data_IF_735271603428
#
_entry.id   IF_735271603428
#
_cell.length_a   1.000
_cell.length_b   1.000
_cell.length_c   1.000
_cell.angle_alpha   90.00
_cell.angle_beta   90.00
_cell.angle_gamma   90.00
#
_symmetry.space_group_name_H-M   'P 1'
#
loop_
_entity.id
_entity.type
_entity.pdbx_description
1 polymer ?
#
# COMPACT_ATOMS: atom_id res chain seq x y z
N UNK A 1 -7.27 12.96 -6.36
CA UNK A 1 -7.07 11.63 -6.74
C UNK A 1 -7.71 10.95 -7.17
N UNK A 2 -7.35 9.75 -8.08
CA UNK A 2 -7.96 8.69 -9.08
C UNK A 2 -9.32 7.94 -8.59
N UNK A 3 -10.18 8.25 -9.37
CA UNK A 3 -11.63 7.23 -8.79
C UNK A 3 -11.37 5.93 -9.63
N UNK A 4 -11.85 4.64 -8.49
CA UNK A 4 -11.58 3.91 -9.08
C UNK A 4 -12.33 2.95 -10.07
N UNK A 5 -13.85 3.53 -10.34
CA UNK A 5 -14.04 3.45 -11.51
C UNK A 5 -13.87 3.45 -12.76
N UNK A 6 -12.44 4.51 -12.71
CA UNK A 6 -11.65 4.73 -14.24
C UNK A 6 -10.99 3.46 -14.49
N UNK A 7 -10.42 2.90 -13.19
CA UNK A 7 -9.81 1.67 -13.32
C UNK A 7 -10.59 0.50 -13.89
N UNK A 8 -11.30 0.44 -13.12
CA UNK A 8 -12.81 -0.65 -13.33
C UNK A 8 -12.35 -0.98 -15.07
N UNK A 9 -13.11 0.68 -15.61
CA UNK A 9 -13.44 1.20 -17.10
C UNK A 9 -12.04 0.96 -17.60
N UNK A 10 -10.85 1.05 -17.50
CA UNK A 10 -9.81 0.45 -18.02
C UNK A 10 -9.76 -0.79 -18.72
N UNK A 11 -10.04 -1.67 -17.86
CA UNK A 11 -9.62 -3.19 -17.40
C UNK A 11 -11.26 -3.40 -19.00
N UNK A 12 -12.12 -2.68 -19.10
CA UNK A 12 -12.93 -2.99 -19.58
C UNK A 12 -12.74 -2.49 -21.13
N UNK A 13 -12.17 -1.69 -21.21
CA UNK A 13 -12.06 -0.79 -22.37
C UNK A 13 -11.63 -1.61 -24.14
N UNK A 14 -11.66 -3.07 -24.00
CA UNK A 14 -11.40 -4.06 -25.40
C UNK A 14 -9.69 -3.67 -25.80
N UNK A 15 -8.70 -3.13 -24.78
CA UNK A 15 -7.32 -3.73 -25.38
C UNK A 15 -6.88 -5.25 -25.28
N UNK A 16 -5.82 -5.70 -25.91
CA UNK A 16 -5.08 -6.83 -25.71
C UNK A 16 -4.79 -6.90 -24.53
N UNK A 17 -4.23 -6.21 -23.77
CA UNK A 17 -3.29 -5.69 -22.77
C UNK A 17 -3.11 -4.38 -22.33
N UNK A 18 -3.66 -4.74 -21.03
CA UNK A 18 -3.43 -2.84 -20.19
C UNK A 18 -2.83 -3.56 -18.64
N UNK A 19 -2.12 -2.33 -18.45
CA UNK A 19 -0.58 -2.43 -17.48
C UNK A 19 -1.14 -1.29 -16.35
N UNK A 20 -1.51 -1.09 -15.38
CA UNK A 20 -1.74 0.22 -14.57
C UNK A 20 -0.55 -0.27 -13.32
N UNK A 21 0.42 1.09 -13.09
CA UNK A 21 1.15 1.13 -12.11
C UNK A 21 0.49 2.43 -10.69
N UNK A 22 -0.02 1.80 -10.13
CA UNK A 22 -0.21 2.79 -9.17
C UNK A 22 0.83 3.15 -7.81
N UNK A 23 0.85 4.44 -7.77
CA UNK A 23 1.95 4.73 -6.50
C UNK A 23 0.40 5.13 -5.16
N UNK A 24 0.11 4.19 -4.53
CA UNK A 24 -0.88 4.35 -3.80
C UNK A 24 -0.06 4.82 -2.24
N UNK A 25 -0.77 6.52 -1.87
CA UNK A 25 -0.16 7.06 -0.21
C UNK A 25 -1.66 6.15 0.65
N UNK A 26 -1.41 4.79 0.84
CA UNK A 26 -1.98 4.43 1.54
C UNK A 26 -2.28 4.87 3.22
N UNK A 27 -1.32 4.78 3.48
CA UNK A 27 -0.86 5.81 5.08
C UNK A 27 -1.70 7.40 5.05
N UNK A 28 -1.35 8.24 3.99
CA UNK A 28 -2.57 9.12 3.95
C UNK A 28 -3.41 9.11 3.70
N UNK A 29 -3.99 7.64 2.98
CA UNK A 29 -5.84 7.46 2.83
C UNK A 29 -5.90 7.04 4.20
N UNK A 30 -5.61 6.22 5.07
CA UNK A 30 -5.75 5.78 6.42
C UNK A 30 -5.94 6.87 7.51
N UNK A 31 -5.42 8.06 7.22
CA UNK A 31 -5.23 9.51 7.79
C UNK A 31 -6.55 10.52 7.81
N UNK A 32 -6.24 10.69 6.06
CA UNK A 32 -7.87 10.93 5.76
C UNK A 32 -8.97 10.27 6.32
N UNK A 33 -8.92 9.30 6.48
CA UNK A 33 -10.09 8.41 7.01
C UNK A 33 -10.28 8.80 8.50
N UNK A 34 -9.63 8.92 9.27
CA UNK A 34 -9.42 9.03 10.59
C UNK A 34 -9.87 10.55 10.57
N UNK A 35 -9.44 11.27 9.83
CA UNK A 35 -9.77 12.41 10.12
C UNK A 35 -11.59 12.90 9.45
N UNK A 36 -11.58 12.19 8.89
CA UNK A 36 -13.24 12.67 8.30
C UNK A 36 -14.20 11.97 9.34
N UNK A 37 -13.77 10.67 9.49
CA UNK A 37 -14.63 9.89 10.65
C UNK A 37 -14.41 10.35 12.17
N UNK A 38 -13.79 11.51 12.33
CA UNK A 38 -13.27 12.49 13.25
C UNK A 38 -12.95 11.08 15.02
N UNK A 39 -11.56 10.17 14.25
CA UNK A 39 -11.05 9.82 15.22
C UNK A 39 -9.50 9.99 15.13
N UNK A 40 -9.13 9.89 16.35
CA UNK A 40 -7.51 10.60 16.26
C UNK A 40 -6.74 9.43 15.61
N UNK A 41 -5.92 10.37 14.85
CA UNK A 41 -4.93 9.87 14.47
C UNK A 41 -3.49 9.39 14.88
N UNK A 42 -3.67 8.36 15.64
CA UNK A 42 -2.07 8.79 16.71
C UNK A 42 -1.05 7.77 16.13
N UNK A 43 -0.16 8.61 15.78
CA UNK A 43 1.22 8.33 15.50
C UNK A 43 2.68 8.44 15.73
N UNK A 44 3.31 7.69 16.96
CA UNK A 44 4.24 8.29 17.75
C UNK A 44 5.58 8.00 16.83
N UNK A 45 5.47 7.77 15.60
CA UNK A 45 6.96 7.44 14.42
C UNK A 45 6.95 8.65 13.62
N UNK A 46 5.92 9.77 13.44
CA UNK A 46 5.76 10.56 12.38
C UNK A 46 6.19 11.86 12.97
N UNK A 47 6.79 12.16 13.94
CA UNK A 47 7.66 13.75 14.56
C UNK A 47 8.17 14.12 13.28
N UNK A 48 8.85 13.92 12.17
CA UNK A 48 9.88 14.36 11.38
C UNK A 48 8.62 14.32 10.39
N UNK A 49 7.21 14.43 9.75
CA UNK A 49 6.19 14.86 8.55
C UNK A 49 5.28 15.84 9.15
N UNK A 50 5.61 16.98 9.13
CA UNK A 50 5.22 18.34 8.71
C UNK A 50 3.40 18.22 9.53
N UNK A 51 3.64 19.25 10.79
CA UNK A 51 2.80 19.52 11.78
C UNK A 51 1.42 19.51 10.52
N UNK A 52 0.56 18.53 10.27
CA UNK A 52 -0.74 19.03 9.84
C UNK A 52 -1.55 19.02 11.15
N UNK A 53 -2.28 19.91 11.23
CA UNK A 53 -3.13 20.81 11.95
C UNK A 53 -4.51 19.67 12.41
N UNK A 54 -4.23 19.25 13.10
CA UNK A 54 -5.06 18.26 13.96
C UNK A 54 -6.60 18.67 14.38
N UNK A 55 -6.35 19.84 14.27
CA UNK A 55 -8.09 20.94 14.65
C UNK A 55 -8.89 20.70 14.29
N UNK A 56 -9.04 20.48 12.86
CA UNK A 56 -9.74 20.42 12.11
C UNK A 56 -10.73 19.14 11.48
N UNK A 57 -11.78 18.05 12.66
CA UNK A 57 -12.28 17.43 12.99
C UNK A 57 -13.55 17.46 12.76
N UNK A 58 -14.00 17.77 11.28
CA UNK A 58 -15.19 17.96 10.75
C UNK A 58 -15.63 16.92 9.94
N UNK A 59 -16.48 16.04 10.36
CA UNK A 59 -17.18 14.83 9.51
C UNK A 59 -17.57 15.92 8.33
N UNK A 60 -17.20 15.46 7.18
CA UNK A 60 -17.54 16.39 6.19
C UNK A 60 -17.65 14.93 4.83
N UNK A 61 -19.13 14.83 3.98
CA UNK A 61 -19.74 13.94 3.67
C UNK A 61 -19.25 13.74 2.48
N UNK A 62 -18.74 14.74 1.46
CA UNK A 62 -17.91 15.12 0.25
C UNK A 62 -16.51 14.30 0.66
N UNK A 63 -16.05 14.66 1.47
CA UNK A 63 -14.61 14.08 1.91
C UNK A 63 -14.76 12.26 2.18
N UNK A 64 -16.17 11.83 2.71
CA UNK A 64 -16.03 10.47 2.55
C UNK A 64 -16.70 10.53 1.38
N UNK A 65 -17.77 10.72 0.15
CA UNK A 65 -17.54 10.32 -0.66
C UNK A 65 -16.63 10.64 -1.60
N UNK A 66 -15.38 10.91 -1.89
CA UNK A 66 -14.19 11.45 -2.23
C UNK A 66 -13.19 10.14 -2.17
N UNK A 67 -13.02 9.46 -0.90
CA UNK A 67 -12.53 9.10 -0.17
C UNK A 67 -13.63 7.61 -0.69
N UNK A 68 -14.67 7.17 -0.92
CA UNK A 68 -15.09 5.65 -1.41
C UNK A 68 -14.69 5.55 -3.07
N UNK A 69 -14.74 6.76 -3.60
CA UNK A 69 -14.60 6.75 -4.86
C UNK A 69 -12.92 6.21 -5.31
N UNK A 70 -12.13 6.93 -4.52
CA UNK A 70 -10.97 6.26 -4.47
C UNK A 70 -10.64 4.27 -4.18
N UNK A 71 -11.13 4.51 -3.10
CA UNK A 71 -11.27 3.44 -2.69
C UNK A 71 -12.39 2.24 -3.25
N UNK A 72 -12.73 2.83 -4.40
CA UNK A 72 -13.70 1.80 -5.25
C UNK A 72 -14.93 1.44 -4.10
N UNK A 73 -15.57 1.50 -2.91
CA UNK A 73 -16.62 1.48 -1.94
C UNK A 73 -15.92 1.51 -0.75
N UNK A 74 -16.90 1.76 0.31
CA UNK A 74 -17.03 2.45 1.29
C UNK A 74 -16.38 1.17 2.73
N UNK A 75 -15.63 0.26 2.12
CA UNK A 75 -14.91 -0.77 3.02
C UNK A 75 -13.97 -0.17 4.30
N UNK A 76 -13.23 0.83 3.94
CA UNK A 76 -12.40 1.54 4.75
C UNK A 76 -12.68 2.02 6.06
N UNK A 77 -14.33 2.40 6.04
CA UNK A 77 -15.09 2.68 6.86
C UNK A 77 -14.55 1.90 8.23
N UNK A 78 -15.36 0.24 7.83
CA UNK A 78 -14.88 -0.64 9.06
C UNK A 78 -13.46 -1.13 9.64
N UNK A 79 -12.81 -0.60 8.57
CA UNK A 79 -11.36 -0.43 8.89
C UNK A 79 -10.92 0.37 10.02
N UNK A 80 -11.56 1.97 9.69
CA UNK A 80 -10.96 2.52 10.63
C UNK A 80 -11.88 2.84 12.10
N UNK A 81 -13.59 1.87 11.71
CA UNK A 81 -14.27 1.81 13.21
C UNK A 81 -12.80 0.89 13.84
N UNK A 82 -12.55 -0.51 13.73
CA UNK A 82 -11.61 -1.05 14.35
C UNK A 82 -10.26 -0.44 14.82
N UNK A 83 -9.69 0.45 14.01
CA UNK A 83 -8.53 0.99 14.88
C UNK A 83 -9.01 1.94 16.07
N UNK A 84 -10.40 2.54 15.92
CA UNK A 84 -11.24 3.23 16.89
C UNK A 84 -11.21 2.72 17.94
N UNK A 85 -11.84 1.34 17.89
CA UNK A 85 -12.27 0.47 18.89
C UNK A 85 -10.27 0.10 19.59
N UNK A 86 -9.27 -0.07 19.06
CA UNK A 86 -8.38 -0.45 19.53
C UNK A 86 -7.66 -1.74 19.23
N UNK A 87 -8.64 -2.09 18.40
CA UNK A 87 -8.49 -3.47 17.92
C UNK A 87 -7.26 -3.40 16.97
N UNK A 88 -7.22 -2.68 16.11
CA UNK A 88 -5.76 -2.91 15.69
C UNK A 88 -4.77 -1.02 15.57
N UNK A 89 -3.70 -1.04 15.32
CA UNK A 89 -2.95 -0.22 14.92
C UNK A 89 -3.11 1.00 14.01
N UNK A 90 -2.80 1.79 13.72
CA UNK A 90 -2.63 2.61 12.30
C UNK A 90 -1.86 1.96 10.96
N UNK A 91 -1.14 1.14 11.60
CA UNK A 91 -0.36 0.37 10.65
C UNK A 91 -1.06 -0.89 10.06
N UNK A 92 -1.55 -1.63 11.37
CA UNK A 92 -2.11 -2.91 10.76
C UNK A 92 -3.96 -2.24 10.17
N UNK A 93 -4.21 -1.06 10.29
CA UNK A 93 -5.33 -0.41 9.64
C UNK A 93 -4.58 -0.24 7.92
N UNK A 94 -3.39 0.50 7.81
CA UNK A 94 -2.71 0.79 6.53
C UNK A 94 -2.62 -1.19 5.42
N UNK A 95 -1.97 -1.42 6.79
CA UNK A 95 -2.30 -3.11 5.75
C UNK A 95 -3.21 -3.43 5.47
N UNK A 96 -3.92 -3.24 5.85
CA UNK A 96 -5.76 -4.63 5.45
C UNK A 96 -6.26 -3.32 5.06
N UNK A 97 -6.28 -2.34 4.52
CA UNK A 97 -6.92 -0.82 3.85
C UNK A 97 -6.20 -1.57 2.50
N UNK A 98 -4.92 -1.67 2.26
CA UNK A 98 -3.96 -1.95 0.93
C UNK A 98 -4.14 -3.36 0.59
N UNK A 99 -4.36 -4.08 1.13
CA UNK A 99 -5.47 -5.58 0.96
C UNK A 99 -6.70 -5.51 0.45
N UNK A 100 -7.38 -5.02 0.98
CA UNK A 100 -8.86 -4.87 0.86
C UNK A 100 -8.84 -4.01 -0.77
N UNK A 101 -7.71 -3.09 -0.87
CA UNK A 101 -7.56 -1.94 -2.26
C UNK A 101 -7.85 -3.41 -3.14
N UNK A 102 -6.56 -4.11 -3.06
CA UNK A 102 -6.03 -5.14 -4.11
C UNK A 102 -6.95 -5.94 -4.12
N UNK A 103 -7.92 -6.59 -3.42
CA UNK A 103 -9.01 -7.26 -3.36
C UNK A 103 -10.17 -7.25 -4.22
N UNK A 104 -10.46 -5.46 -4.00
CA UNK A 104 -11.12 -4.94 -5.14
C UNK A 104 -10.62 -4.84 -6.72
N UNK A 105 -9.51 -4.44 -6.74
CA UNK A 105 -8.90 -4.69 -8.19
C UNK A 105 -8.95 -5.93 -8.62
N UNK A 106 -9.02 -6.65 -7.97
CA UNK A 106 -8.66 -8.30 -8.55
C UNK A 106 -10.17 -8.41 -9.11
N UNK A 107 -11.17 -7.68 -8.39
CA UNK A 107 -12.53 -7.88 -9.74
C UNK A 107 -12.69 -7.66 -10.87
N UNK A 108 -11.76 -6.78 -11.62
CA UNK A 108 -11.56 -6.42 -12.86
C UNK A 108 -9.58 -6.97 -13.06
N UNK A 109 -8.88 -7.26 -12.94
CA UNK A 109 -7.51 -7.30 -13.42
C UNK A 109 -7.23 -8.75 -12.37
N UNK A 110 -6.79 -10.15 -13.78
CA UNK A 110 -6.01 -10.84 -13.17
C UNK A 110 -5.50 -10.93 -12.31
N UNK A 111 -4.18 -9.81 -12.25
CA UNK A 111 -3.15 -10.17 -11.39
C UNK A 111 -2.72 -8.49 -10.72
N UNK A 112 -3.04 -8.61 -9.46
CA UNK A 112 -2.54 -7.43 -8.97
C UNK A 112 -1.82 -7.38 -7.91
N UNK A 113 -0.67 -7.42 -8.09
CA UNK A 113 0.86 -7.08 -7.22
C UNK A 113 0.45 -5.69 -6.10
N UNK A 114 1.17 -6.05 -4.93
CA UNK A 114 1.72 -5.07 -4.02
C UNK A 114 2.42 -4.76 -3.75
N UNK A 115 3.22 -4.04 -3.71
CA UNK A 115 4.95 -3.71 -3.25
C UNK A 115 4.47 -2.31 -2.14
N UNK A 116 5.01 -3.10 -0.55
CA UNK A 116 5.62 -1.69 0.08
C UNK A 116 6.91 -1.07 -0.33
N UNK A 117 6.71 0.18 0.07
CA UNK A 117 7.81 0.95 -0.53
C UNK A 117 8.30 1.18 0.87
N UNK A 118 9.60 0.95 1.33
CA UNK A 118 9.96 1.21 2.15
C UNK A 118 11.33 2.12 2.23
N UNK A 119 11.47 3.32 2.90
CA UNK A 119 12.90 3.86 2.70
C UNK A 119 13.75 3.32 3.66
N UNK A 120 13.66 2.43 4.51
CA UNK A 120 14.78 1.44 5.68
C UNK A 120 14.06 0.93 5.77
N UNK A 121 15.08 -0.49 5.80
CA UNK A 121 14.64 -1.97 6.52
C UNK A 121 13.67 -2.15 7.76
N UNK A 122 13.13 -2.67 7.87
CA UNK A 122 12.19 -2.02 9.25
C UNK A 122 11.19 -1.08 9.78
N UNK A 123 10.94 -0.04 8.29
CA UNK A 123 10.22 0.72 8.81
C UNK A 123 8.48 0.63 8.26
N UNK A 124 7.46 0.72 8.82
CA UNK A 124 6.48 0.66 7.84
C UNK A 124 6.39 1.82 6.43
N UNK A 125 5.88 0.71 5.51
CA UNK A 125 5.60 1.53 4.47
C UNK A 125 5.21 2.77 4.12
N UNK A 126 5.70 3.77 3.54
CA UNK A 126 5.00 4.98 3.38
C UNK A 126 3.65 4.97 2.06
N UNK A 127 4.35 4.52 1.15
CA UNK A 127 3.48 4.16 -0.34
C UNK A 127 3.81 2.62 -0.44
N UNK A 128 2.76 2.35 -1.18
CA UNK A 128 2.47 1.57 -1.88
C UNK A 128 2.68 1.26 -3.43
N UNK A 129 3.42 0.59 -4.06
CA UNK A 129 3.11 0.71 -5.85
C UNK A 129 2.30 -0.44 -5.94
N UNK A 130 0.69 -0.14 -6.51
CA UNK A 130 0.51 -1.46 -6.75
C UNK A 130 0.19 -1.63 -8.11
N UNK A 131 0.88 -2.69 -9.12
CA UNK A 131 0.43 -3.02 -10.46
C UNK A 131 -0.84 -4.22 -10.72
N UNK A 132 -1.24 -3.54 -11.60
CA UNK A 132 -2.47 -4.28 -11.89
C UNK A 132 -2.30 -4.51 -13.62
N UNK A 133 -2.66 -6.31 -13.75
CA UNK A 133 -2.72 -6.28 -15.07
C UNK A 133 -3.60 -7.25 -15.41
N UNK A 134 -3.79 -7.70 -16.79
CA UNK A 134 -4.33 -8.48 -17.39
C UNK A 134 -3.97 -9.74 -18.18
N UNK A 135 -2.41 -9.35 -17.89
CA UNK A 135 -1.35 -10.34 -19.26
C UNK A 135 -0.75 -11.23 -17.84
N UNK A 136 -0.26 -12.49 -18.28
CA UNK A 136 0.46 -13.07 -17.07
C UNK A 136 1.78 -12.54 -17.39
N UNK A 137 1.89 -12.16 -18.65
CA UNK A 137 3.76 -11.98 -18.88
C UNK A 137 4.24 -10.66 -18.06
N UNK A 138 3.28 -9.71 -18.46
CA UNK A 138 3.36 -8.47 -17.21
C UNK A 138 3.31 -7.94 -16.21
N UNK A 139 2.82 -9.53 -15.76
CA UNK A 139 2.90 -9.14 -14.15
C UNK A 139 3.97 -10.22 -13.51
N UNK A 140 4.75 -11.26 -14.64
CA UNK A 140 5.74 -11.63 -14.53
C UNK A 140 6.78 -10.90 -14.58
N UNK A 141 7.19 -10.01 -15.40
CA UNK A 141 7.67 -8.88 -15.85
C UNK A 141 8.20 -7.76 -14.78
N UNK A 142 6.79 -7.46 -13.92
CA UNK A 142 6.82 -6.79 -13.08
C UNK A 142 7.53 -7.06 -11.83
N UNK A 143 7.16 -9.08 -12.15
CA UNK A 143 7.90 -9.54 -10.31
C UNK A 143 9.15 -9.60 -10.60
N UNK A 144 10.13 -9.81 -11.47
CA UNK A 144 11.75 -9.76 -11.85
C UNK A 144 12.01 -8.46 -11.42
N UNK A 145 11.07 -7.12 -12.05
CA UNK A 145 11.58 -5.61 -12.04
C UNK A 145 11.91 -5.50 -10.67
N UNK A 146 10.60 -6.36 -9.61
CA UNK A 146 10.85 -5.87 -8.34
C UNK A 146 11.64 -6.20 -7.68
N UNK A 147 11.84 -7.62 -7.19
CA UNK A 147 13.16 -8.27 -6.73
C UNK A 147 14.40 -7.87 -7.42
N UNK A 148 14.90 -7.44 -8.59
CA UNK A 148 16.17 -7.14 -9.22
C UNK A 148 16.10 -5.82 -8.54
N UNK A 149 15.56 -5.23 -8.12
CA UNK A 149 15.47 -3.57 -7.71
C UNK A 149 15.38 -3.68 -6.19
N UNK A 150 14.62 -4.64 -5.27
CA UNK A 150 15.37 -4.84 -4.15
C UNK A 150 16.51 -5.43 -4.03
N UNK A 151 16.66 -6.32 -4.41
CA UNK A 151 18.07 -6.50 -4.60
C UNK A 151 19.36 -5.88 -4.57
N UNK A 152 19.22 -4.70 -5.28
CA UNK A 152 20.33 -3.72 -5.57
C UNK A 152 20.06 -2.77 -4.88
N UNK A 153 18.51 -2.51 -3.87
CA UNK A 153 18.09 -1.71 -3.09
C UNK A 153 19.29 -2.14 -1.65
N UNK A 154 19.17 -3.50 -1.59
CA UNK A 154 19.95 -4.35 -0.41
C UNK A 154 21.38 -4.50 -0.63
N UNK A 155 22.42 -4.16 -1.69
CA UNK A 155 23.21 -3.77 -1.97
C UNK A 155 23.86 -2.74 -1.60
N UNK A 156 23.29 -1.60 -2.05
CA UNK A 156 23.44 0.10 -1.77
C UNK A 156 23.67 0.77 -0.25
N UNK A 157 22.16 -0.44 0.41
CA UNK A 157 22.50 -0.38 1.71
C UNK A 157 23.65 -1.42 2.62
N UNK A 158 24.54 -2.30 2.08
CA UNK A 158 25.09 -2.92 2.43
C UNK A 158 26.82 -2.11 2.36
N UNK A 159 26.78 -1.56 0.89
CA UNK A 159 28.09 -0.89 0.77
C UNK A 159 27.70 1.00 1.68
N UNK A 160 26.84 1.29 2.39
CA UNK A 160 26.61 2.36 2.83
C UNK A 160 26.96 1.91 4.59
N UNK A 161 26.58 1.11 4.70
CA UNK A 161 27.20 0.92 6.61
C UNK A 161 28.59 -0.13 6.06
N UNK A 162 29.47 1.00 6.57
CA UNK A 162 30.43 0.85 7.57
C UNK A 162 30.24 -0.21 8.89
N UNK A 163 30.07 -1.03 8.75
CA UNK A 163 29.85 -2.21 9.46
C UNK A 163 31.52 -2.21 10.82
N UNK A 164 30.88 -2.05 11.74
CA UNK A 164 32.18 -2.06 13.09
C UNK A 164 31.93 -3.31 13.51
N UNK A 165 30.91 -4.12 13.00
CA UNK A 165 30.82 -5.78 13.85
C UNK A 165 30.09 -6.56 12.28
N UNK A 166 31.03 -7.36 12.47
CA UNK A 166 30.14 -8.55 10.90
C UNK A 166 29.21 -9.08 12.44
N UNK A 167 27.90 -8.71 12.17
CA UNK A 167 27.01 -9.54 13.01
C UNK A 167 26.59 -10.24 11.61
N UNK A 168 26.46 -11.90 11.43
CA UNK A 168 26.13 -12.69 11.03
C UNK A 168 24.52 -12.29 10.33
N UNK A 169 23.87 -11.21 9.74
CA UNK A 169 22.45 -11.12 8.94
C UNK A 169 22.23 -12.75 7.94
N UNK A 170 21.72 -13.75 8.94
CA UNK A 170 20.97 -14.97 8.27
C UNK A 170 20.02 -14.35 7.53
N UNK A 171 20.38 -14.46 6.29
CA UNK A 171 19.38 -14.11 5.00
C UNK A 171 18.49 -15.26 5.40
N UNK A 172 16.99 -14.23 5.82
CA UNK A 172 15.82 -14.74 5.25
C UNK A 172 15.68 -15.58 3.39
N UNK A 173 16.04 -16.38 3.29
CA UNK A 173 15.89 -17.02 1.55
C UNK A 173 14.54 -17.50 2.34
N UNK A 174 13.74 -16.37 1.06
CA UNK A 174 12.28 -16.80 0.86
C UNK A 174 12.56 -17.83 0.17
N UNK A 175 12.13 -19.08 0.58
CA UNK A 175 11.96 -20.45 -0.21
C UNK A 175 11.44 -20.39 -1.35
N UNK A 176 11.45 -20.23 -2.73
CA UNK A 176 11.14 -20.19 -4.07
C UNK A 176 9.50 -21.52 -3.62
N UNK A 177 10.01 -22.06 -2.91
CA UNK A 177 8.57 -23.02 -2.89
C UNK A 177 7.43 -22.82 -2.46
N UNK A 178 7.91 -21.48 -1.91
CA UNK A 178 6.61 -20.93 -0.69
C UNK A 178 5.77 -20.35 -1.77
N UNK A 179 6.35 -19.51 -2.89
CA UNK A 179 5.71 -19.28 -4.47
C UNK A 179 5.18 -20.08 -5.34
N UNK A 180 5.47 -21.41 -5.01
CA UNK A 180 4.86 -21.98 -5.71
C UNK A 180 3.37 -22.73 -5.49
N UNK A 181 3.24 -22.83 -3.65
CA UNK A 181 1.79 -22.94 -3.03
C UNK A 181 1.17 -22.73 -3.19
N UNK A 182 0.70 -21.28 -3.53
CA UNK A 182 -0.32 -20.24 -3.44
C UNK A 182 -0.72 -19.92 -4.84
#
# INVERSE_FOLDING_TARGET
ALDHSLLDSCASHGFNSIELLINMNSFGFIREGCRVLGVKFEDDILEDLVEYDSTQLSPDEKSKLALDKIAGGDYWVDIIEKKRKGTITAYEAEAEFAEAYCRRMRQSYAYVLNMPLRIKKGQVPKYRMIHATNHADGALLMVDNIFGRWEFMQDIQREGQMTLFEEDIESQVIDEEDIRQK
#
